data_IF_412870091906
#
_entry.id   IF_412870091906
#
_cell.length_a   1.000
_cell.length_b   1.000
_cell.length_c   1.000
_cell.angle_alpha   90.00
_cell.angle_beta   90.00
_cell.angle_gamma   90.00
#
_symmetry.space_group_name_H-M   'P 1'
#
loop_
_entity.id
_entity.type
_entity.pdbx_description
1 polymer ?
#
# COMPACT_ATOMS: atom_id res chain seq x y z
N UNK A 1 -8.44 -6.71 -2.72
CA UNK A 1 -9.00 -5.00 -3.26
C UNK A 1 -8.04 -4.90 -4.41
N UNK A 2 -9.31 -3.86 -5.25
CA UNK A 2 -9.01 -3.19 -6.63
C UNK A 2 -7.84 -2.72 -6.03
N UNK A 3 -7.44 -1.44 -5.40
CA UNK A 3 -6.18 -0.84 -5.46
C UNK A 3 -4.72 -1.55 -5.63
N UNK A 4 -4.58 -2.74 -5.26
CA UNK A 4 -3.49 -3.29 -5.02
C UNK A 4 -3.27 -3.76 -6.94
N UNK A 5 -4.42 -4.42 -7.05
CA UNK A 5 -4.63 -4.85 -8.48
C UNK A 5 -4.46 -4.02 -9.54
N UNK A 6 -4.44 -3.26 -9.38
CA UNK A 6 -4.13 -1.72 -10.51
C UNK A 6 -2.96 -1.11 -10.01
N UNK A 7 -2.12 -1.10 -9.28
CA UNK A 7 -1.09 -0.57 -8.91
C UNK A 7 -0.07 -0.25 -10.10
N UNK A 8 0.44 0.55 -10.07
CA UNK A 8 1.18 1.10 -11.12
C UNK A 8 2.70 0.03 -10.74
N UNK A 9 3.47 -0.51 -11.43
CA UNK A 9 4.49 -1.56 -11.17
C UNK A 9 5.94 -0.18 -11.05
N UNK A 10 6.30 -0.28 -9.93
CA UNK A 10 7.55 0.96 -10.13
C UNK A 10 8.86 0.07 -9.86
N UNK A 11 8.72 -0.95 -9.63
CA UNK A 11 10.24 -1.58 -9.69
C UNK A 11 9.82 -3.16 -10.87
N UNK A 12 10.78 -4.23 -11.27
CA UNK A 12 10.29 -4.98 -12.07
C UNK A 12 10.64 -6.35 -11.18
N UNK A 13 11.02 -6.29 -10.12
CA UNK A 13 11.38 -7.28 -9.09
C UNK A 13 9.93 -6.75 -7.68
N UNK A 14 9.32 -7.92 -7.75
CA UNK A 14 7.89 -7.16 -7.30
C UNK A 14 7.33 -8.78 -6.81
N UNK A 15 6.64 -8.92 -5.43
CA UNK A 15 5.58 -10.00 -5.70
C UNK A 15 4.41 -9.70 -4.65
N UNK A 16 3.44 -10.27 -4.88
CA UNK A 16 1.69 -9.86 -3.71
C UNK A 16 2.08 -11.17 -3.09
N UNK A 17 1.60 -10.63 -1.60
CA UNK A 17 1.04 -11.75 -0.84
C UNK A 17 -0.98 -11.38 -0.27
N UNK A 18 -1.14 -12.28 -0.11
CA UNK A 18 -2.53 -12.27 0.25
C UNK A 18 -2.74 -12.92 1.27
N UNK A 19 -3.23 -11.87 2.25
CA UNK A 19 -3.59 -12.85 3.72
C UNK A 19 -5.60 -13.06 4.03
N UNK A 20 -5.96 -14.04 3.88
CA UNK A 20 -7.25 -14.21 4.29
C UNK A 20 -7.53 -13.49 5.71
N UNK A 21 -9.02 -13.09 5.65
CA UNK A 21 -9.17 -12.64 7.24
C UNK A 21 -8.96 -14.10 8.18
N UNK A 22 -8.36 -13.99 9.34
CA UNK A 22 -8.55 -14.86 10.20
C UNK A 22 -8.46 -14.99 11.84
N UNK A 23 -9.92 -14.84 12.18
CA UNK A 23 -10.67 -14.43 13.54
C UNK A 23 -10.67 -12.64 13.40
N UNK A 24 -9.76 -12.41 14.53
CA UNK A 24 -9.71 -10.85 14.91
C UNK A 24 -8.36 -10.34 13.38
N UNK A 25 -7.94 -11.17 12.64
CA UNK A 25 -6.72 -10.33 11.88
C UNK A 25 -7.53 -9.78 10.47
N UNK A 26 -7.17 -9.17 9.91
CA UNK A 26 -7.88 -8.33 8.86
C UNK A 26 -7.47 -8.68 7.72
N UNK A 27 -8.32 -9.00 6.73
CA UNK A 27 -8.14 -9.25 5.70
C UNK A 27 -6.87 -8.27 4.74
N UNK A 28 -5.94 -8.84 3.98
CA UNK A 28 -4.83 -8.09 3.70
C UNK A 28 -4.41 -8.29 1.94
N UNK A 29 -4.25 -7.31 1.03
CA UNK A 29 -3.13 -7.71 0.08
C UNK A 29 -2.34 -6.89 0.25
N UNK A 30 -1.15 -7.23 -0.36
CA UNK A 30 0.22 -6.79 0.07
C UNK A 30 1.22 -6.82 -1.23
N UNK A 31 1.96 -5.48 -1.53
CA UNK A 31 2.77 -5.68 -2.82
C UNK A 31 4.08 -5.17 -1.87
N UNK A 32 5.01 -6.11 -2.81
CA UNK A 32 6.28 -5.43 -2.13
C UNK A 32 6.92 -5.35 -3.20
N UNK A 33 8.13 -3.80 -3.74
CA UNK A 33 8.94 -3.70 -4.31
C UNK A 33 10.02 -3.52 -4.65
N UNK A 34 11.55 -4.38 -5.01
CA UNK A 34 12.33 -4.84 -4.59
C UNK A 34 13.57 -3.74 -5.22
N UNK A 35 14.31 -3.33 -5.12
CA UNK A 35 15.37 -2.94 -5.97
C UNK A 35 14.66 -1.09 -6.23
N UNK A 36 13.73 -0.66 -5.46
CA UNK A 36 13.58 0.78 -5.69
C UNK A 36 13.06 1.64 -4.08
N UNK A 37 13.19 2.66 -4.08
CA UNK A 37 12.84 3.14 -2.78
C UNK A 37 11.84 4.50 -3.84
N UNK A 38 11.82 5.09 -4.90
CA UNK A 38 11.45 5.72 -5.55
C UNK A 38 9.21 5.58 -5.38
N UNK A 39 8.69 6.17 -4.50
CA UNK A 39 7.33 5.96 -4.13
C UNK A 39 6.66 7.30 -5.03
N UNK A 40 7.36 8.20 -5.62
CA UNK A 40 6.24 9.11 -6.24
C UNK A 40 4.92 8.45 -7.27
N UNK A 41 5.61 7.57 -8.17
CA UNK A 41 4.39 6.86 -8.49
C UNK A 41 2.87 5.95 -8.20
N UNK A 42 3.30 6.20 -6.75
CA UNK A 42 2.21 4.92 -6.35
C UNK A 42 1.59 6.57 -5.53
N UNK A 43 2.30 7.31 -4.70
CA UNK A 43 1.51 8.39 -4.31
C UNK A 43 0.77 9.08 -5.43
N UNK A 44 1.14 9.27 -6.36
CA UNK A 44 0.46 9.88 -7.83
C UNK A 44 -0.79 9.48 -8.19
N UNK A 45 -0.78 7.73 -7.85
CA UNK A 45 -1.83 6.72 -7.87
C UNK A 45 -2.79 6.81 -7.02
N UNK A 46 -2.27 6.68 -5.68
CA UNK A 46 -3.04 6.88 -4.90
C UNK A 46 -3.94 8.16 -4.48
N UNK A 47 -3.45 9.36 -4.73
CA UNK A 47 -4.10 10.77 -4.71
C UNK A 47 -5.34 10.36 -6.02
N UNK A 48 -5.15 9.88 -7.20
CA UNK A 48 -5.97 10.15 -8.54
C UNK A 48 -6.77 9.01 -8.00
N UNK A 49 -6.81 7.80 -6.97
CA UNK A 49 -8.00 7.17 -7.00
C UNK A 49 -8.41 7.58 -5.56
N UNK A 50 -8.28 9.05 -5.25
CA UNK A 50 -8.73 9.84 -4.39
C UNK A 50 -8.37 9.31 -2.35
N UNK A 51 -7.43 8.47 -2.63
CA UNK A 51 -6.88 8.58 -1.22
C UNK A 51 -6.30 9.82 -0.36
N UNK A 52 -6.20 10.27 1.08
CA UNK A 52 -5.95 11.05 1.79
C UNK A 52 -4.37 10.70 2.39
N UNK A 53 -3.53 11.16 2.14
CA UNK A 53 -2.51 10.83 3.18
C UNK A 53 -2.19 11.59 4.66
N UNK A 54 -1.84 10.29 5.64
CA UNK A 54 -1.55 10.76 6.69
C UNK A 54 -0.45 10.35 7.35
N UNK A 55 0.69 11.02 7.55
CA UNK A 55 1.88 10.58 8.65
C UNK A 55 1.72 9.98 9.36
N UNK A 56 1.60 8.73 9.68
CA UNK A 56 1.88 8.22 10.91
C UNK A 56 3.22 7.52 11.76
N UNK A 57 4.18 7.42 10.70
CA UNK A 57 5.40 6.92 11.14
C UNK A 57 6.32 7.48 10.43
N UNK A 58 7.92 7.77 10.10
CA UNK A 58 8.77 8.22 9.63
C UNK A 58 9.03 7.50 7.91
N UNK A 59 8.49 5.86 8.37
CA UNK A 59 8.95 5.56 6.81
C UNK A 59 7.36 4.90 6.20
N UNK A 60 6.14 5.48 6.81
CA UNK A 60 4.47 5.04 6.47
C UNK A 60 3.77 5.53 6.61
N UNK A 61 2.82 5.76 5.66
CA UNK A 61 2.27 7.02 5.09
C UNK A 61 0.68 6.14 4.90
N UNK A 62 -0.33 6.72 5.92
CA UNK A 62 -1.58 5.69 6.29
C UNK A 62 -2.10 6.71 4.54
N UNK A 63 -2.92 6.38 4.05
CA UNK A 63 -3.59 6.67 2.88
C UNK A 63 -5.16 5.93 3.34
N UNK A 64 -6.03 6.79 4.24
CA UNK A 64 -7.50 6.93 4.13
C UNK A 64 -8.66 7.32 2.67
N UNK A 65 -9.45 6.87 2.43
CA UNK A 65 -10.47 7.27 1.56
C UNK A 65 -11.76 7.25 1.84
N UNK A 66 -12.39 8.14 1.61
CA UNK A 66 -13.89 8.98 1.78
C UNK A 66 -14.91 7.59 0.84
N UNK A 67 -14.30 7.48 -0.31
CA UNK A 67 -14.64 6.44 -1.25
C UNK A 67 -14.51 5.11 -1.02
N UNK A 68 -13.61 4.61 -0.09
CA UNK A 68 -13.09 3.27 0.49
C UNK A 68 -13.55 2.99 1.68
N UNK A 69 -14.65 2.91 2.11
CA UNK A 69 -14.60 2.70 3.39
C UNK A 69 -14.84 0.96 3.65
N UNK A 70 -14.36 -0.04 3.34
CA UNK A 70 -13.75 -1.21 3.37
C UNK A 70 -12.48 -1.56 3.81
N UNK A 71 -11.01 -0.73 3.41
CA UNK A 71 -10.13 -0.90 3.50
C UNK A 71 -9.18 0.46 3.59
N UNK A 72 -7.88 0.74 4.13
CA UNK A 72 -7.03 1.74 4.38
C UNK A 72 -5.90 1.46 3.22
N UNK A 73 -5.27 1.96 3.12
CA UNK A 73 -3.81 1.67 2.56
C UNK A 73 -2.59 1.97 3.11
N UNK A 74 -1.55 1.47 3.16
CA UNK A 74 -0.02 1.70 3.88
C UNK A 74 0.94 1.94 2.89
N UNK A 75 1.32 2.75 2.81
CA UNK A 75 2.63 2.92 1.64
C UNK A 75 3.78 2.72 2.54
N UNK A 76 4.62 1.70 2.83
CA UNK A 76 6.51 2.04 3.67
C UNK A 76 7.48 1.81 2.61
N UNK A 77 8.36 3.16 2.65
CA UNK A 77 9.41 3.18 2.23
C UNK A 77 11.08 2.51 3.24
N UNK A 78 11.70 1.79 3.10
CA UNK A 78 12.89 1.58 3.57
C UNK A 78 14.15 2.11 2.71
N UNK A 79 14.58 3.10 2.39
CA UNK A 79 15.68 3.40 1.78
C UNK A 79 16.56 2.73 1.81
N UNK A 80 16.99 2.57 2.75
CA UNK A 80 18.06 1.63 3.42
C UNK A 80 18.01 0.13 2.69
N UNK A 81 17.18 -0.45 2.31
CA UNK A 81 17.00 -1.46 1.85
C UNK A 81 16.72 -1.69 0.35
N UNK A 82 16.64 -0.13 0.04
CA UNK A 82 15.94 -0.22 -1.61
C UNK A 82 14.06 -1.06 -1.42
N UNK A 83 13.54 -0.53 -0.70
CA UNK A 83 12.32 -1.09 -0.95
C UNK A 83 11.07 -0.41 -0.55
N UNK A 84 10.37 -0.67 -1.09
CA UNK A 84 8.81 -0.45 -1.10
C UNK A 84 7.93 -1.16 -0.98
N UNK A 85 6.66 -0.82 0.36
CA UNK A 85 5.49 -2.31 0.96
C UNK A 85 4.45 -1.21 0.51
N UNK A 86 3.60 -1.44 -0.56
CA UNK A 86 2.34 -1.25 -0.16
C UNK A 86 1.12 -1.83 0.22
N UNK A 87 0.24 -2.05 1.27
CA UNK A 87 -0.44 -2.78 1.91
C UNK A 87 -1.97 -2.05 2.09
N UNK A 88 -2.93 -3.06 1.24
CA UNK A 88 -4.41 -2.64 1.54
C UNK A 88 -5.02 -3.53 2.36
N UNK A 89 -5.72 -2.84 3.80
CA UNK A 89 -5.70 -3.73 4.88
C UNK A 89 -7.22 -3.53 5.09
N UNK A 90 -8.31 -4.35 5.26
CA UNK A 90 -9.48 -4.31 5.29
C UNK A 90 -9.76 -3.62 6.74
N UNK A 91 -11.02 -2.78 6.55
CA UNK A 91 -11.49 -1.90 8.36
C UNK A 91 -12.57 -2.78 8.95
N UNK A 92 -12.40 -3.28 9.78
CA UNK A 92 -13.67 -3.82 10.71
C UNK A 92 -14.82 -2.65 10.54
#
# INVERSE_FOLDING_TARGET
MEVIRETPLVSQDYYITYSARDGNKPEANIIFFMGTADQSKLESYLIAKGFIPENIDANTIHWRSLSYSEYDVYLSVYPDKNEIIMAAITLD
#
